data_IF_920907091298
#
_entry.id   IF_920907091298
#
_cell.length_a   1.000
_cell.length_b   1.000
_cell.length_c   1.000
_cell.angle_alpha   90.00
_cell.angle_beta   90.00
_cell.angle_gamma   90.00
#
_symmetry.space_group_name_H-M   'P 1'
#
loop_
_entity.id
_entity.type
_entity.pdbx_description
1 polymer ?
#
# COMPACT_ATOMS: atom_id res chain seq x y z
N UNK A 1 4.58 20.59 -14.77
CA UNK A 1 3.24 20.23 -15.66
C UNK A 1 3.52 20.40 -17.07
N UNK A 2 4.15 21.44 -17.56
CA UNK A 2 3.79 22.02 -19.06
C UNK A 2 5.25 20.49 -19.86
N UNK A 3 6.55 20.61 -19.39
CA UNK A 3 7.57 19.48 -19.92
C UNK A 3 7.37 17.89 -19.55
N UNK A 4 5.79 17.63 -19.00
CA UNK A 4 5.56 16.07 -19.17
C UNK A 4 3.87 15.89 -19.75
N UNK A 5 3.29 17.14 -19.95
CA UNK A 5 2.17 17.23 -20.35
C UNK A 5 1.05 16.98 -18.93
N UNK A 6 1.24 16.48 -17.60
CA UNK A 6 0.62 16.73 -16.29
C UNK A 6 -0.82 17.39 -16.32
N UNK A 7 -1.87 16.84 -16.26
CA UNK A 7 -3.27 17.47 -16.55
C UNK A 7 -3.18 18.76 -14.91
N UNK A 8 -2.89 17.79 -14.19
CA UNK A 8 -3.07 18.30 -12.52
C UNK A 8 -2.25 17.88 -11.43
N UNK A 9 -2.37 18.00 -10.56
CA UNK A 9 -1.03 18.04 -9.59
C UNK A 9 -1.90 18.54 -7.63
N UNK A 10 -1.50 17.87 -6.93
CA UNK A 10 -1.54 18.76 -5.81
C UNK A 10 -0.58 18.02 -4.86
N UNK A 11 -0.14 19.13 -4.04
CA UNK A 11 1.66 18.87 -3.62
C UNK A 11 1.19 19.21 -1.97
N UNK A 12 1.88 18.44 -1.05
CA UNK A 12 2.20 18.71 0.56
C UNK A 12 3.26 18.35 0.88
N UNK A 13 4.22 19.68 1.41
CA UNK A 13 5.32 19.71 2.09
C UNK A 13 5.21 19.68 3.60
N UNK A 14 5.98 18.85 4.45
CA UNK A 14 5.53 18.61 6.06
C UNK A 14 7.60 19.24 6.09
N UNK A 15 7.21 19.84 6.49
CA UNK A 15 9.12 20.55 7.20
C UNK A 15 8.74 20.63 9.00
N UNK A 16 9.93 20.16 9.66
CA UNK A 16 9.55 20.75 10.76
C UNK A 16 8.59 20.59 11.42
N UNK A 17 8.33 18.85 11.26
CA UNK A 17 6.91 18.38 12.22
C UNK A 17 5.51 19.22 11.62
N UNK A 18 5.82 20.68 10.77
CA UNK A 18 4.34 20.87 10.13
C UNK A 18 3.83 21.03 8.74
N UNK A 19 2.86 21.55 8.06
CA UNK A 19 2.36 20.92 6.95
C UNK A 19 3.26 22.86 6.45
N UNK A 20 4.27 22.86 5.70
CA UNK A 20 5.06 23.74 5.60
C UNK A 20 4.23 24.49 4.20
N UNK A 21 3.32 23.64 3.27
CA UNK A 21 2.71 24.29 2.31
C UNK A 21 1.87 23.26 1.90
N UNK A 22 0.46 23.45 1.15
CA UNK A 22 -0.03 22.47 1.06
C UNK A 22 -1.32 23.23 -0.47
N UNK A 23 -1.09 22.87 -2.13
CA UNK A 23 -1.96 23.19 -3.35
C UNK A 23 -1.85 22.32 -3.85
N UNK A 24 -3.42 22.36 -5.09
CA UNK A 24 -3.39 22.17 -6.42
C UNK A 24 -3.37 22.78 -7.17
N UNK A 25 -2.84 22.06 -8.30
CA UNK A 25 -2.38 22.82 -9.47
C UNK A 25 -3.23 21.89 -10.65
N UNK A 26 -3.40 22.95 -12.33
CA UNK A 26 -4.23 22.01 -13.01
C UNK A 26 -5.64 21.84 -12.89
N UNK A 27 -6.05 20.68 -13.52
CA UNK A 27 -7.23 20.37 -13.68
C UNK A 27 -7.55 18.69 -13.30
N UNK A 28 -8.43 17.89 -12.47
CA UNK A 28 -8.58 17.32 -12.35
C UNK A 28 -9.25 16.47 -13.53
N UNK A 29 -10.29 16.91 -14.50
CA UNK A 29 -11.05 16.98 -15.34
C UNK A 29 -10.63 17.60 -16.56
N UNK A 30 -10.04 17.20 -17.78
CA UNK A 30 -9.93 18.25 -18.66
C UNK A 30 -10.73 18.73 -19.80
N UNK A 31 -11.69 17.52 -19.35
CA UNK A 31 -13.25 17.80 -20.38
C UNK A 31 -14.11 18.76 -19.43
N UNK A 32 -14.34 19.32 -18.42
CA UNK A 32 -14.59 19.98 -17.49
C UNK A 32 -14.14 21.43 -16.95
N UNK A 33 -13.33 21.14 -17.13
CA UNK A 33 -12.32 21.88 -16.50
C UNK A 33 -12.38 22.45 -15.41
N UNK A 34 -12.23 20.91 -14.50
CA UNK A 34 -12.83 21.23 -12.76
C UNK A 34 -10.99 21.18 -11.76
N UNK A 35 -10.58 22.20 -11.27
CA UNK A 35 -9.56 22.56 -10.99
C UNK A 35 -9.14 21.52 -9.67
N UNK A 36 -7.72 21.21 -9.94
CA UNK A 36 -6.94 20.29 -8.91
C UNK A 36 -7.09 21.51 -7.29
N UNK A 37 -7.62 21.01 -6.30
CA UNK A 37 -7.55 21.59 -4.79
C UNK A 37 -6.83 20.71 -3.95
N UNK A 38 -6.17 21.06 -2.51
CA UNK A 38 -5.41 20.16 -2.13
C UNK A 38 -6.38 19.02 -1.28
N UNK A 39 -7.81 19.63 -1.83
CA UNK A 39 -8.59 17.95 -1.42
C UNK A 39 -9.43 17.09 -2.67
N UNK A 40 -8.76 17.56 -3.60
CA UNK A 40 -8.81 16.47 -4.96
C UNK A 40 -8.24 15.27 -4.51
N UNK A 41 -9.08 13.56 -5.04
CA UNK A 41 -9.14 12.48 -4.39
C UNK A 41 -8.20 12.27 -5.76
N UNK A 42 -7.10 11.75 -5.33
CA UNK A 42 -6.22 11.15 -6.36
C UNK A 42 -6.16 9.16 -6.42
N UNK A 43 -6.31 8.42 -7.00
CA UNK A 43 -5.38 7.27 -6.95
C UNK A 43 -4.02 7.06 -6.81
N UNK A 44 -3.64 6.59 -5.63
CA UNK A 44 -2.49 6.78 -4.74
C UNK A 44 -1.39 5.34 -5.38
N UNK A 45 -1.95 4.77 -5.79
CA UNK A 45 -1.58 3.75 -6.54
C UNK A 45 -0.78 2.51 -5.35
N UNK A 46 0.60 2.62 -5.79
CA UNK A 46 1.97 1.21 -4.57
C UNK A 46 1.54 2.63 -3.16
N UNK A 47 1.61 3.40 -2.87
CA UNK A 47 1.83 4.13 -1.68
C UNK A 47 1.00 3.42 -0.91
N UNK A 48 -0.11 2.86 -1.17
CA UNK A 48 -1.46 2.08 0.04
C UNK A 48 -0.57 1.13 0.18
N UNK A 49 0.52 0.29 0.01
CA UNK A 49 1.41 -0.56 0.54
C UNK A 49 2.00 0.23 2.06
N UNK A 50 2.18 1.02 2.42
CA UNK A 50 2.85 1.68 3.22
C UNK A 50 1.46 1.66 4.43
N UNK A 51 0.41 1.98 3.92
CA UNK A 51 -0.71 1.66 5.14
C UNK A 51 -0.56 0.31 5.37
N UNK A 52 -0.57 -0.66 4.80
CA UNK A 52 -1.16 -2.05 4.92
C UNK A 52 0.16 -2.48 6.23
N UNK A 53 1.57 -2.11 5.72
CA UNK A 53 2.28 -2.02 6.93
C UNK A 53 2.42 -1.38 7.97
N UNK A 54 1.89 -0.19 8.15
CA UNK A 54 1.85 0.11 9.41
C UNK A 54 0.59 -0.48 10.06
N UNK A 55 -0.09 -0.85 9.26
CA UNK A 55 -1.19 -1.31 9.93
C UNK A 55 -0.84 -2.17 10.99
N UNK A 56 0.02 -3.25 10.01
CA UNK A 56 0.73 -4.59 10.68
C UNK A 56 1.36 -4.25 12.04
N UNK A 57 2.16 -2.85 11.68
CA UNK A 57 2.72 -2.05 12.86
C UNK A 57 1.88 -1.79 14.28
N UNK A 58 0.82 -1.65 14.56
CA UNK A 58 -0.33 -1.46 14.92
C UNK A 58 -1.06 -2.30 15.69
N UNK A 59 -0.86 -3.52 14.88
CA UNK A 59 -1.06 -4.74 15.70
C UNK A 59 -0.01 -6.00 16.36
N UNK A 60 1.15 -5.55 15.96
CA UNK A 60 2.27 -6.06 16.33
C UNK A 60 2.38 -5.58 18.02
N UNK A 61 2.10 -3.59 18.16
CA UNK A 61 2.23 -3.16 18.96
C UNK A 61 1.00 -3.50 20.07
N UNK A 62 0.00 -3.16 19.36
CA UNK A 62 -1.33 -3.82 20.45
C UNK A 62 -1.50 -5.35 20.89
N UNK A 63 -0.42 -6.29 20.18
CA UNK A 63 -0.58 -7.73 20.78
C UNK A 63 0.12 -7.63 21.94
N UNK A 64 0.72 -6.38 22.42
CA UNK A 64 1.53 -6.33 24.04
C UNK A 64 2.48 -7.68 24.10
N UNK A 65 2.62 -8.45 23.43
CA UNK A 65 3.58 -9.61 23.50
C UNK A 65 4.51 -9.31 22.25
N UNK A 66 5.75 -8.57 21.99
CA UNK A 66 6.64 -9.10 20.55
C UNK A 66 7.32 -9.69 21.05
N UNK A 67 7.74 -10.33 21.91
CA UNK A 67 8.40 -12.00 21.83
C UNK A 67 7.19 -12.90 21.04
N UNK A 68 6.24 -13.20 20.91
CA UNK A 68 4.92 -13.65 20.16
C UNK A 68 4.93 -12.75 19.13
N UNK A 69 4.64 -12.01 19.03
CA UNK A 69 4.80 -11.72 17.63
C UNK A 69 5.06 -9.91 17.17
N UNK A 70 6.25 -9.89 15.87
CA UNK A 70 7.31 -9.14 15.88
C UNK A 70 7.34 -9.17 14.33
N UNK A 71 7.86 -8.42 13.74
CA UNK A 71 8.66 -8.48 12.10
C UNK A 71 8.92 -9.81 11.37
N UNK A 72 9.36 -10.66 12.72
CA UNK A 72 10.20 -11.99 12.12
C UNK A 72 9.31 -12.87 12.56
N UNK A 73 8.33 -12.69 13.32
CA UNK A 73 7.08 -14.00 13.25
C UNK A 73 6.60 -15.25 11.99
N UNK A 74 6.91 -15.95 12.03
CA UNK A 74 6.68 -17.09 10.24
C UNK A 74 5.50 -16.32 10.72
N UNK A 75 4.62 -16.54 9.10
CA UNK A 75 3.72 -16.11 8.65
C UNK A 75 2.83 -17.67 9.01
N UNK A 76 2.94 -18.88 9.18
CA UNK A 76 2.43 -20.17 9.45
C UNK A 76 1.92 -19.61 11.25
N UNK A 77 2.49 -19.64 11.99
CA UNK A 77 2.26 -18.97 12.93
C UNK A 77 1.18 -18.36 13.39
N UNK A 78 0.88 -17.28 12.54
CA UNK A 78 -0.17 -16.52 12.59
C UNK A 78 -1.85 -17.32 11.58
N UNK A 79 -1.12 -17.50 10.61
CA UNK A 79 -2.00 -18.26 9.91
C UNK A 79 -2.61 -19.83 9.90
N UNK A 80 -1.85 -20.08 10.78
CA UNK A 80 -2.44 -21.38 11.05
C UNK A 80 -1.72 -22.90 10.12
N UNK A 81 -1.91 -23.98 10.67
CA UNK A 81 -1.84 -24.88 9.67
C UNK A 81 -2.11 -25.43 8.90
N UNK A 82 -3.39 -24.61 8.23
CA UNK A 82 -3.98 -24.84 6.67
C UNK A 82 -2.92 -23.64 5.90
N UNK A 83 -2.38 -22.90 6.27
CA UNK A 83 -1.57 -21.75 5.50
C UNK A 83 -0.37 -22.40 4.79
N UNK A 84 -0.14 -22.67 3.25
CA UNK A 84 0.85 -23.30 2.50
C UNK A 84 1.21 -22.36 1.55
N UNK A 85 2.37 -21.90 1.73
CA UNK A 85 3.20 -21.57 0.15
C UNK A 85 3.49 -22.93 -1.05
N UNK A 86 4.15 -22.87 -2.34
CA UNK A 86 4.36 -23.70 -2.68
C UNK A 86 5.09 -25.01 -2.58
N UNK A 87 6.41 -24.40 -1.77
CA UNK A 87 7.24 -25.53 -1.73
C UNK A 87 6.55 -25.43 0.75
N UNK A 88 7.19 -26.32 1.12
CA UNK A 88 7.02 -26.30 2.42
C UNK A 88 8.31 -25.63 3.07
N UNK A 89 9.55 -25.33 2.46
CA UNK A 89 10.91 -24.78 2.60
C UNK A 89 9.95 -22.96 2.54
N UNK A 90 9.04 -22.83 1.50
CA UNK A 90 8.87 -21.45 1.69
C UNK A 90 8.01 -21.21 2.67
N UNK A 91 6.86 -22.30 3.14
CA UNK A 91 5.86 -21.88 4.05
C UNK A 91 6.27 -21.89 5.56
N UNK A 92 6.87 -22.44 5.72
CA UNK A 92 7.95 -22.38 7.26
C UNK A 92 8.99 -21.54 7.81
N UNK A 93 9.36 -21.03 6.50
CA UNK A 93 10.59 -19.84 6.60
C UNK A 93 10.34 -18.59 6.42
N UNK A 94 8.99 -18.42 5.81
CA UNK A 94 8.42 -16.92 5.59
C UNK A 94 7.95 -16.23 6.48
N UNK A 95 7.81 -14.78 6.53
CA UNK A 95 8.37 -14.08 8.10
C UNK A 95 7.36 -13.07 7.50
N UNK A 96 6.97 -11.92 8.30
CA UNK A 96 6.24 -10.74 8.07
C UNK A 96 7.05 -9.99 7.44
N UNK A 97 8.35 -10.02 8.03
CA UNK A 97 9.17 -8.57 6.98
C UNK A 97 9.33 -9.59 5.48
N UNK A 98 9.55 -10.65 5.61
CA UNK A 98 9.98 -11.31 3.92
C UNK A 98 8.69 -10.73 3.53
N UNK A 99 7.86 -10.62 3.50
CA UNK A 99 6.94 -10.61 2.48
C UNK A 99 6.42 -8.77 2.32
N UNK A 100 6.82 -8.39 3.40
CA UNK A 100 6.57 -6.80 3.19
C UNK A 100 7.53 -6.08 2.70
N UNK A 101 8.98 -6.84 2.37
CA UNK A 101 10.61 -6.60 2.08
C UNK A 101 10.60 -7.04 0.28
N UNK A 102 9.79 -7.79 0.32
CA UNK A 102 9.48 -8.29 -1.38
C UNK A 102 10.59 -9.60 -1.89
N UNK A 103 10.73 -10.39 -0.42
CA UNK A 103 11.91 -11.16 -0.18
C UNK A 103 11.20 -12.76 -0.53
N UNK A 104 10.70 -12.77 -0.97
CA UNK A 104 9.70 -14.27 -0.78
C UNK A 104 10.32 -15.34 -2.02
N UNK A 105 10.81 -14.57 -2.92
CA UNK A 105 11.15 -15.28 -4.51
C UNK A 105 9.89 -15.76 -4.97
N UNK A 106 8.85 -15.20 -4.81
CA UNK A 106 7.29 -15.53 -5.49
C UNK A 106 7.15 -14.79 -6.29
N UNK A 107 6.97 -14.74 -7.48
CA UNK A 107 6.63 -13.85 -8.90
C UNK A 107 5.68 -13.09 -8.49
N UNK A 108 5.89 -11.51 -8.73
CA UNK A 108 5.08 -10.37 -8.93
C UNK A 108 3.33 -10.78 -10.07
N UNK A 109 3.95 -11.50 -11.18
CA UNK A 109 2.60 -11.78 -12.27
C UNK A 109 1.74 -10.32 -12.80
N UNK A 110 2.38 -9.42 -12.32
CA UNK A 110 1.76 -7.69 -12.28
C UNK A 110 0.58 -7.66 -13.43
N UNK A 111 1.05 -8.05 -15.06
CA UNK A 111 0.07 -8.04 -15.79
C UNK A 111 -1.28 -8.81 -15.71
N UNK A 112 -0.40 -10.07 -14.96
CA UNK A 112 -2.08 -11.05 -14.73
C UNK A 112 -2.81 -10.45 -13.72
N UNK A 113 -2.32 -9.80 -12.82
CA UNK A 113 -3.29 -8.98 -11.83
C UNK A 113 -4.04 -7.63 -12.48
N UNK A 114 -3.55 -6.90 -13.80
CA UNK A 114 -3.94 -6.14 -14.28
C UNK A 114 -5.19 -5.95 -15.29
N UNK A 115 -5.23 -7.13 -15.23
CA UNK A 115 -6.25 -8.43 -16.40
C UNK A 115 -7.24 -8.47 -15.20
N UNK A 116 -7.34 -8.45 -14.21
CA UNK A 116 -8.76 -8.60 -13.74
C UNK A 116 -8.76 -10.12 -12.89
N UNK A 117 -8.18 -10.90 -13.28
CA UNK A 117 -8.21 -12.37 -12.92
C UNK A 117 -8.52 -12.80 -11.32
N UNK A 118 -8.17 -11.91 -10.77
CA UNK A 118 -8.72 -11.96 -9.09
C UNK A 118 -9.90 -11.72 -8.77
N UNK A 119 -10.65 -10.63 -9.71
CA UNK A 119 -11.64 -9.49 -9.20
C UNK A 119 -12.71 -10.01 -7.89
N UNK A 120 -13.27 -11.20 -8.38
CA UNK A 120 -14.16 -12.05 -7.48
C UNK A 120 -13.54 -12.50 -6.42
N UNK A 121 -12.69 -12.56 -5.85
CA UNK A 121 -11.79 -13.78 -4.98
C UNK A 121 -11.80 -13.12 -3.71
N UNK A 122 -12.63 -13.33 -2.13
CA UNK A 122 -12.10 -13.00 -1.12
C UNK A 122 -10.44 -12.96 -0.79
N UNK A 123 -9.75 -12.18 -0.32
CA UNK A 123 -8.68 -12.29 0.20
C UNK A 123 -8.17 -13.76 1.09
N UNK A 124 -8.88 -14.55 1.73
CA UNK A 124 -8.91 -16.00 2.04
C UNK A 124 -9.06 -16.51 1.04
N UNK A 125 -9.72 -16.42 -0.13
CA UNK A 125 -9.55 -17.89 -1.18
C UNK A 125 -8.17 -17.34 -1.93
N UNK A 126 -7.71 -15.99 -2.31
CA UNK A 126 -6.63 -15.62 -2.69
C UNK A 126 -5.34 -16.11 -2.27
N UNK A 127 -5.10 -15.83 -0.68
CA UNK A 127 -4.54 -16.36 -0.17
C UNK A 127 -3.41 -17.75 -0.36
N UNK A 128 -5.28 -18.90 -0.30
CA UNK A 128 -5.05 -20.13 -0.80
C UNK A 128 -4.00 -20.46 -2.12
N UNK A 129 -4.35 -19.92 -2.70
CA UNK A 129 -4.20 -19.58 -4.34
C UNK A 129 -2.39 -19.63 -4.04
N UNK A 130 -2.05 -18.56 -3.45
CA UNK A 130 -0.44 -18.36 -3.45
C UNK A 130 0.22 -19.90 -3.63
N UNK A 131 -0.32 -21.04 -2.55
CA UNK A 131 0.63 -22.21 -3.43
C UNK A 131 0.78 -22.67 -4.53
N UNK A 132 0.00 -22.45 -5.76
CA UNK A 132 0.13 -22.64 -7.21
C UNK A 132 1.54 -21.67 -7.80
N UNK A 133 1.76 -20.64 -7.09
CA UNK A 133 2.86 -19.83 -7.28
C UNK A 133 4.46 -20.60 -7.14
N UNK A 134 5.07 -20.50 -8.26
CA UNK A 134 6.61 -21.11 -7.72
C UNK A 134 7.27 -20.30 -7.74
N UNK A 135 8.14 -20.30 -6.42
CA UNK A 135 9.25 -19.64 -6.56
C UNK A 135 10.11 -19.50 -7.53
N UNK A 136 10.63 -18.05 -8.40
CA UNK A 136 12.09 -17.78 -8.54
C UNK A 136 13.31 -18.47 -8.28
N UNK A 137 13.21 -17.98 -6.85
CA UNK A 137 14.21 -18.30 -6.21
C UNK A 137 14.11 -18.03 -4.59
N UNK A 138 14.92 -19.19 -3.91
CA UNK A 138 14.89 -18.85 -2.29
C UNK A 138 14.73 -18.04 -1.72
N UNK A 139 13.54 -18.16 -0.55
CA UNK A 139 13.33 -17.12 -0.02
C UNK A 139 14.83 -16.34 0.64
N UNK A 140 14.94 -14.69 0.64
CA UNK A 140 15.69 -14.03 1.12
C UNK A 140 16.78 -14.37 0.06
N UNK A 141 16.85 -14.96 -0.89
CA UNK A 141 18.07 -14.51 -2.19
C UNK A 141 18.02 -13.76 -3.07
N UNK A 142 16.95 -13.11 -2.96
CA UNK A 142 16.54 -11.41 -3.83
C UNK A 142 15.36 -11.21 -3.72
N UNK A 143 15.54 -9.77 -4.66
CA UNK A 143 13.62 -9.25 -4.26
C UNK A 143 13.23 -9.28 -5.48
N UNK A 144 11.64 -9.23 -5.25
CA UNK A 144 11.24 -8.85 -6.36
C UNK A 144 9.84 -8.66 -6.19
N UNK A 145 9.39 -7.67 -6.57
CA UNK A 145 8.18 -6.53 -6.21
C UNK A 145 7.47 -7.49 -6.27
N UNK A 146 6.27 -7.10 -5.85
CA UNK A 146 5.18 -8.14 -5.63
C UNK A 146 4.05 -7.96 -4.52
N UNK A 147 2.80 -7.37 -5.33
CA UNK A 147 1.33 -7.51 -4.96
C UNK A 147 1.11 -8.33 -4.42
N UNK A 148 1.29 -9.63 -4.48
CA UNK A 148 0.20 -10.39 -3.70
C UNK A 148 0.59 -10.78 -2.73
N UNK A 149 2.11 -10.01 -2.26
CA UNK A 149 2.47 -10.61 -1.06
C UNK A 149 2.16 -9.75 -0.03
N UNK A 150 1.71 -8.51 -0.51
CA UNK A 150 0.97 -7.29 0.17
C UNK A 150 -0.65 -7.68 0.16
N UNK A 151 -1.22 -8.30 -0.67
CA UNK A 151 -2.41 -9.15 -0.94
C UNK A 151 -2.61 -9.99 0.32
N UNK A 152 -1.24 -10.57 0.41
CA UNK A 152 -1.13 -11.30 1.62
C UNK A 152 -0.73 -10.86 3.06
N UNK A 153 -0.50 -10.07 3.32
CA UNK A 153 -0.17 -9.16 4.48
C UNK A 153 -1.80 -8.25 4.92
N UNK A 154 -2.58 -8.19 4.38
CA UNK A 154 -3.75 -7.45 4.21
C UNK A 154 -4.51 -8.77 4.83
N UNK A 155 -4.25 -9.86 4.27
CA UNK A 155 -5.11 -10.98 5.36
C UNK A 155 -4.79 -11.49 6.64
N UNK A 156 -3.09 -11.41 6.93
CA UNK A 156 -2.52 -11.53 7.62
C UNK A 156 -3.24 -10.40 9.21
N UNK A 157 -3.65 -9.66 8.56
CA UNK A 157 -4.00 -8.01 9.75
C UNK A 157 -5.69 -8.57 9.68
N UNK A 158 -6.71 -8.54 8.94
CA UNK A 158 -8.02 -9.65 8.91
C UNK A 158 -7.50 -11.21 10.13
N UNK A 159 -6.81 -11.64 9.93
CA UNK A 159 -6.95 -12.94 10.91
C UNK A 159 -6.14 -12.52 12.31
N UNK A 160 -5.06 -11.66 12.36
CA UNK A 160 -4.95 -11.01 13.44
C UNK A 160 -5.89 -10.26 14.93
N UNK A 161 -6.93 -9.58 13.68
CA UNK A 161 -8.22 -9.05 14.57
C UNK A 161 -8.71 -10.19 14.76
N UNK A 162 -9.45 -10.89 13.57
CA UNK A 162 -10.90 -11.56 13.90
C UNK A 162 -10.64 -12.59 13.22
N UNK A 163 -10.16 -13.82 13.10
CA UNK A 163 -10.17 -14.92 12.01
C UNK A 163 -11.34 -15.34 11.85
N UNK A 164 -12.67 -15.10 12.02
CA UNK A 164 -14.24 -15.50 11.69
C UNK A 164 -14.67 -14.89 10.26
N UNK A 165 -13.45 -13.87 9.46
CA UNK A 165 -13.46 -13.00 8.94
C UNK A 165 -14.39 -12.25 8.69
N UNK A 166 -15.00 -11.53 9.83
CA UNK A 166 -16.07 -10.62 9.74
C UNK A 166 -15.63 -9.06 9.75
N UNK A 167 -14.09 -9.01 9.89
CA UNK A 167 -13.51 -7.79 10.22
C UNK A 167 -12.84 -7.09 8.35
N UNK A 168 -12.52 -6.79 8.24
CA UNK A 168 -11.86 -6.14 6.69
C UNK A 168 -10.61 -5.26 6.90
N UNK A 169 -9.49 -5.54 5.64
CA UNK A 169 -8.64 -4.57 6.14
C UNK A 169 -8.84 -2.98 6.15
N UNK A 170 -9.80 -2.49 5.37
CA UNK A 170 -10.73 -1.25 5.11
C UNK A 170 -10.96 -0.52 6.40
N UNK A 171 -11.29 -1.62 6.63
CA UNK A 171 -12.31 -1.28 8.40
C UNK A 171 -11.19 -0.91 9.56
N UNK A 172 -10.20 -1.94 9.63
CA UNK A 172 -9.09 -1.91 10.26
C UNK A 172 -8.32 -0.86 10.07
N UNK A 173 -8.25 -0.32 8.87
CA UNK A 173 -7.46 0.69 8.42
C UNK A 173 -8.38 2.11 8.69
N UNK A 174 -9.31 2.10 8.74
CA UNK A 174 -10.08 2.63 9.29
C UNK A 174 -10.35 3.50 10.57
N UNK A 175 -10.37 2.37 11.16
CA UNK A 175 -10.64 2.44 12.91
C UNK A 175 -9.25 2.52 13.17
N UNK A 176 -8.09 2.21 12.81
CA UNK A 176 -6.95 2.02 13.60
C UNK A 176 -6.17 3.03 13.36
N UNK A 177 -5.79 3.54 11.84
CA UNK A 177 -5.26 4.84 11.80
C UNK A 177 -5.63 5.81 10.71
N UNK A 178 -6.65 5.70 9.88
CA UNK A 178 -6.91 6.96 9.40
C UNK A 178 -8.01 7.74 10.18
N UNK A 179 -8.97 7.55 11.03
CA UNK A 179 -9.83 7.86 12.00
C UNK A 179 -8.78 8.64 13.12
N UNK A 180 -7.73 7.99 13.85
CA UNK A 180 -7.08 8.61 15.07
C UNK A 180 -5.88 9.42 14.38
N UNK A 181 -5.50 9.53 13.05
CA UNK A 181 -4.66 10.27 12.52
C UNK A 181 -5.77 11.73 11.83
N UNK A 182 -6.82 11.49 11.49
CA UNK A 182 -7.51 12.29 11.07
C UNK A 182 -7.62 12.06 9.57
N UNK A 183 -7.37 11.24 8.74
CA UNK A 183 -7.53 11.24 7.35
C UNK A 183 -8.81 10.92 6.70
N UNK A 184 -9.84 11.99 7.30
CA UNK A 184 -11.05 11.53 6.38
C UNK A 184 -11.51 11.61 5.23
N UNK A 185 -10.77 11.72 4.63
CA UNK A 185 -11.04 12.19 2.83
C UNK A 185 -10.87 10.62 2.03
N UNK A 186 -10.30 9.77 2.84
CA UNK A 186 -9.53 8.06 1.84
C UNK A 186 -10.75 7.40 1.66
N UNK A 187 -10.91 7.16 0.43
CA UNK A 187 -11.89 6.03 -0.36
C UNK A 187 -10.71 4.95 -0.51
N UNK A 188 -11.40 4.05 -0.43
CA UNK A 188 -11.21 2.61 -1.40
C UNK A 188 -11.93 2.02 -2.28
N UNK A 189 -10.81 1.80 -3.36
CA UNK A 189 -11.23 1.25 -4.63
C UNK A 189 -12.60 0.01 -4.33
N UNK A 190 -13.30 0.20 -5.24
CA UNK A 190 -14.75 -0.89 -5.04
C UNK A 190 -14.92 -1.00 -6.68
N UNK A 191 -15.82 -1.89 -6.92
CA UNK A 191 -16.25 -2.44 -8.37
C UNK A 191 -17.27 -1.80 -8.33
N UNK A 192 -17.94 -1.61 -7.60
CA UNK A 192 -19.53 -0.77 -7.85
C UNK A 192 -19.88 0.57 -7.64
N UNK A 193 -18.68 1.18 -7.17
CA UNK A 193 -18.75 2.67 -7.10
C UNK A 193 -17.95 3.48 -8.19
N UNK A 194 -18.68 4.59 -8.42
CA UNK A 194 -18.45 5.95 -9.57
C UNK A 194 -18.14 6.57 -8.71
N UNK A 195 -17.18 7.06 -8.77
CA UNK A 195 -16.73 8.39 -8.14
C UNK A 195 -16.89 9.92 -9.19
N UNK A 196 -17.53 11.13 -8.90
CA UNK A 196 -17.81 12.15 -9.83
C UNK A 196 -15.96 12.90 -9.36
N UNK A 197 -16.10 13.00 -8.03
CA UNK A 197 -15.23 14.05 -7.09
C UNK A 197 -13.97 13.62 -6.61
N UNK A 198 -13.19 12.58 -7.90
CA UNK A 198 -11.75 11.78 -8.07
C UNK A 198 -11.24 12.24 -9.31
N UNK A 199 -10.09 12.87 -9.42
CA UNK A 199 -9.22 12.85 -10.46
C UNK A 199 -9.43 12.05 -11.37
N UNK A 200 -9.61 12.16 -12.63
CA UNK A 200 -9.72 11.33 -13.87
C UNK A 200 -8.01 10.70 -13.98
N UNK A 201 -8.06 9.81 -14.46
CA UNK A 201 -6.76 9.82 -15.10
C UNK A 201 -6.76 9.93 -16.41
N UNK A 202 -5.21 9.39 -17.34
CA UNK A 202 -5.03 10.33 -18.13
C UNK A 202 -3.84 9.58 -18.37
N UNK A 203 -3.52 8.77 -20.16
CA UNK A 203 -2.57 8.26 -20.95
C UNK A 203 -2.25 9.09 -21.78
N UNK A 204 -0.85 9.27 -22.08
CA UNK A 204 0.30 9.85 -23.40
C UNK A 204 -0.50 8.84 -24.36
N UNK A 205 -1.52 9.38 -25.68
CA UNK A 205 -1.41 8.42 -26.97
C UNK A 205 -1.23 9.12 -27.74
N UNK A 206 -0.43 8.62 -28.63
CA UNK A 206 -0.55 9.70 -30.28
C UNK A 206 0.14 11.34 -29.61
N UNK A 207 0.95 11.33 -28.26
CA UNK A 207 1.21 12.80 -28.08
C UNK A 207 -0.35 13.55 -27.64
N UNK A 208 -1.02 12.72 -27.17
CA UNK A 208 -2.61 13.64 -26.75
C UNK A 208 -3.16 12.84 -25.17
N UNK A 209 -3.70 13.56 -24.64
CA UNK A 209 -3.58 13.03 -23.59
C UNK A 209 -5.27 12.44 -23.55
N UNK A 210 -5.22 11.38 -23.11
CA UNK A 210 -6.58 10.64 -23.43
C UNK A 210 -7.29 9.99 -21.76
N UNK A 211 -8.22 10.00 -21.82
CA UNK A 211 -8.79 9.55 -20.36
C UNK A 211 -8.93 8.05 -20.71
N UNK A 212 -8.43 7.27 -19.83
CA UNK A 212 -8.95 5.97 -19.88
C UNK A 212 -9.57 5.15 -18.92
N UNK A 213 -10.83 6.07 -18.50
CA UNK A 213 -11.96 5.47 -17.35
C UNK A 213 -11.84 4.96 -16.07
N UNK A 214 -12.34 4.75 -15.29
CA UNK A 214 -12.13 4.31 -14.12
C UNK A 214 -12.16 2.56 -14.34
N UNK A 215 -11.84 2.12 -15.16
CA UNK A 215 -12.00 0.10 -15.14
C UNK A 215 -10.49 0.15 -15.12
N UNK A 216 -9.35 1.43 -15.29
CA UNK A 216 -8.22 0.94 -15.36
C UNK A 216 -7.67 0.88 -13.62
N UNK A 217 -8.57 1.73 -13.17
CA UNK A 217 -8.21 2.02 -11.48
C UNK A 217 -8.92 0.71 -11.05
N UNK A 218 -9.83 0.12 -11.51
CA UNK A 218 -10.76 -0.77 -10.78
C UNK A 218 -10.02 -1.66 -10.98
N UNK A 219 -9.10 -2.19 -11.89
CA UNK A 219 -8.26 -3.31 -11.83
C UNK A 219 -7.22 -3.57 -10.75
N UNK A 220 -6.90 -2.67 -9.97
CA UNK A 220 -6.67 -2.69 -8.26
C UNK A 220 -7.50 -3.01 -7.14
N UNK A 221 -8.61 -3.53 -7.72
CA UNK A 221 -9.54 -3.91 -6.49
C UNK A 221 -9.19 -5.67 -5.88
N UNK A 222 -8.74 -5.85 -7.22
CA UNK A 222 -8.21 -7.88 -6.76
C UNK A 222 -6.43 -7.36 -5.80
N UNK A 223 -5.99 -6.56 -5.53
CA UNK A 223 -4.89 -6.03 -4.74
C UNK A 223 -5.00 -5.18 -3.90
N UNK A 224 -6.36 -5.16 -3.06
CA UNK A 224 -6.59 -3.73 -2.56
C UNK A 224 -5.04 -2.84 -1.40
N UNK A 225 -5.08 -4.11 -0.41
CA UNK A 225 -3.93 -3.99 0.28
C UNK A 225 -2.39 -3.44 -0.21
N UNK A 226 -2.99 -3.78 -1.55
CA UNK A 226 -1.40 -3.32 -2.72
C UNK A 226 -1.55 -2.04 -2.95
N UNK A 227 -2.87 -1.34 -3.62
CA UNK A 227 -2.83 -0.33 -4.32
C UNK A 227 -4.43 -0.22 -4.39
N UNK A 228 -5.28 -0.10 -3.78
CA UNK A 228 -6.89 0.56 -3.59
C UNK A 228 -7.23 1.72 -3.10
N UNK A 229 -6.02 2.71 -2.61
CA UNK A 229 -6.63 3.79 -1.81
C UNK A 229 -6.32 4.92 -2.57
N UNK A 230 -7.74 5.92 -2.41
CA UNK A 230 -7.51 7.01 -3.31
C UNK A 230 -7.61 8.45 -1.76
N UNK A 231 -6.66 9.02 -2.17
CA UNK A 231 -6.38 9.92 -1.10
C UNK A 231 -6.38 11.78 -1.48
N UNK A 232 -5.86 12.40 -0.62
CA UNK A 232 -6.27 13.86 -1.00
C UNK A 232 -4.59 14.04 -0.50
N UNK A 233 -4.10 15.44 -0.68
CA UNK A 233 -2.62 15.95 -0.47
C UNK A 233 -2.86 16.28 1.17
N UNK A 234 -4.07 16.88 1.44
CA UNK A 234 -4.00 17.32 3.02
C UNK A 234 -3.88 15.98 3.32
N UNK A 235 -4.87 15.14 3.24
CA UNK A 235 -4.80 13.57 4.32
C UNK A 235 -3.46 12.95 4.08
N UNK A 236 -2.40 13.35 3.01
CA UNK A 236 -1.04 12.18 2.94
C UNK A 236 -0.39 13.41 3.65
N UNK A 237 -0.96 15.33 3.73
CA UNK A 237 0.27 15.17 4.68
C UNK A 237 -0.21 15.27 6.38
N UNK A 238 -0.72 14.77 6.77
CA UNK A 238 -1.44 14.13 7.92
C UNK A 238 -0.35 12.20 7.68
N UNK A 239 -0.85 12.13 6.93
CA UNK A 239 0.04 10.79 7.13
C UNK A 239 1.61 10.79 7.15
N UNK A 240 2.36 12.21 6.54
CA UNK A 240 3.70 12.03 7.13
C UNK A 240 4.37 12.84 8.17
N UNK A 241 3.07 13.83 8.34
CA UNK A 241 3.38 14.00 9.97
C UNK A 241 3.68 12.76 10.67
N UNK A 242 2.40 11.90 10.84
CA UNK A 242 2.45 11.06 11.66
C UNK A 242 3.77 9.95 11.49
N UNK A 243 4.40 9.97 10.07
CA UNK A 243 5.52 8.86 10.10
C UNK A 243 6.53 9.72 10.66
N UNK A 244 6.77 11.02 10.63
CA UNK A 244 7.76 12.08 11.04
C UNK A 244 7.96 11.96 12.71
N UNK A 245 6.47 12.53 13.17
CA UNK A 245 6.30 12.48 14.48
C UNK A 245 6.87 10.99 14.89
N UNK A 246 7.12 9.54 14.51
CA UNK A 246 7.57 8.64 15.24
C UNK A 246 6.10 7.64 16.04
N UNK A 247 4.90 7.63 15.00
CA UNK A 247 3.72 7.12 15.60
C UNK A 247 2.81 8.12 16.18
N UNK A 248 2.98 9.55 16.02
CA UNK A 248 2.25 10.01 17.09
C UNK A 248 1.08 11.00 16.18
N UNK A 249 -0.16 11.27 16.83
CA UNK A 249 -1.01 11.72 15.55
C UNK A 249 -0.38 13.28 16.43
N UNK A 250 -1.10 14.01 15.33
CA UNK A 250 -1.04 15.90 15.49
C UNK A 250 -2.04 16.09 16.86
N UNK A 251 -2.37 15.44 17.63
CA UNK A 251 -2.83 16.01 19.29
C UNK A 251 -1.46 15.29 20.54
N UNK A 252 -0.44 14.65 19.38
CA UNK A 252 0.56 14.32 20.25
C UNK A 252 0.50 13.05 21.26
N UNK A 253 -0.87 12.40 21.12
CA UNK A 253 -1.25 10.83 21.64
C UNK A 253 0.01 10.15 20.31
N UNK A 254 0.35 8.66 21.27
CA UNK A 254 1.67 7.58 20.42
C UNK A 254 0.43 6.67 20.48
N UNK A 255 0.35 6.46 18.92
CA UNK A 255 -0.56 5.55 18.48
C UNK A 255 -0.07 4.04 18.46
N UNK A 256 0.98 4.06 17.80
CA UNK A 256 2.09 2.82 18.01
C UNK A 256 3.35 3.25 18.49
N UNK A 257 3.56 2.56 19.24
CA UNK A 257 5.13 2.65 20.11
C UNK A 257 6.15 2.81 18.37
N UNK A 258 6.67 3.76 18.86
CA UNK A 258 7.96 4.69 18.20
C UNK A 258 8.59 3.36 17.65
N UNK A 259 9.69 2.34 18.59
CA UNK A 259 10.65 1.47 18.37
C UNK A 259 9.87 0.29 17.08
N UNK A 260 8.86 -0.06 17.51
CA UNK A 260 7.87 -0.75 16.25
C UNK A 260 8.12 -0.51 15.03
N UNK A 261 7.45 0.66 15.44
CA UNK A 261 7.17 2.04 13.73
C UNK A 261 8.51 2.12 13.34
N UNK A 262 9.57 1.88 13.98
CA UNK A 262 10.82 2.81 13.33
C UNK A 262 11.37 1.44 12.76
N UNK A 263 11.28 0.70 12.97
CA UNK A 263 11.66 -0.85 12.52
C UNK A 263 11.28 -0.90 11.02
N UNK A 264 10.51 -0.44 10.55
CA UNK A 264 9.45 -0.35 9.72
C UNK A 264 10.88 0.57 7.81
N UNK A 265 11.35 1.40 8.65
CA UNK A 265 12.26 2.01 7.54
C UNK A 265 13.58 1.19 7.91
N UNK A 266 13.86 0.66 8.78
CA UNK A 266 15.37 -0.06 8.41
C UNK A 266 15.64 -0.76 6.82
N UNK A 267 16.45 -0.94 6.13
CA UNK A 267 16.82 -0.98 4.80
C UNK A 267 16.92 -2.85 5.04
N UNK A 268 15.70 -2.99 4.55
CA UNK A 268 16.04 -5.23 3.87
C UNK A 268 16.27 -5.83 2.90
N UNK A 269 16.41 -4.57 1.79
CA UNK A 269 16.92 -5.34 0.54
C UNK A 269 18.04 -4.35 0.15
N UNK A 270 19.58 -5.23 0.02
CA UNK A 270 20.41 -4.59 -0.81
C UNK A 270 20.12 -4.14 -2.32
N UNK A 271 20.36 -3.25 -2.49
CA UNK A 271 20.62 -3.19 -4.09
C UNK A 271 22.07 -2.68 -4.16
N UNK A 272 22.55 -3.71 -4.96
CA UNK A 272 23.98 -3.62 -5.38
C UNK A 272 24.02 -1.96 -5.91
N UNK A 273 24.96 -1.33 -5.43
CA UNK A 273 25.28 0.17 -6.25
C UNK A 273 24.83 0.41 -7.55
N UNK A 274 24.26 0.66 -7.70
CA UNK A 274 24.18 1.32 -9.42
C UNK A 274 25.57 1.84 -9.38
N UNK A 275 26.31 1.91 -10.32
CA UNK A 275 27.37 2.71 -10.78
C UNK A 275 26.72 3.67 -11.70
N UNK A 276 25.99 4.61 -10.49
CA UNK A 276 25.52 6.07 -11.09
C UNK A 276 26.58 6.92 -11.74
N UNK A 277 26.88 7.10 -12.30
CA UNK A 277 27.49 7.90 -13.22
C UNK A 277 26.66 8.90 -13.19
N UNK A 278 26.45 9.67 -12.09
CA UNK A 278 25.65 10.98 -12.53
C UNK A 278 26.17 11.98 -13.56
N UNK A 279 27.15 11.45 -14.15
CA UNK A 279 27.82 12.48 -15.37
C UNK A 279 26.96 12.48 -16.38
N UNK A 280 26.17 11.26 -17.15
CA UNK A 280 25.38 10.98 -17.93
C UNK A 280 23.98 11.62 -18.03
N UNK A 281 24.02 12.85 -18.85
CA UNK A 281 22.55 13.17 -19.26
C UNK A 281 21.59 12.36 -19.72
N UNK A 282 20.52 12.25 -19.08
CA UNK A 282 19.01 11.31 -19.46
C UNK A 282 18.39 12.34 -20.42
#
# INVERSE_FOLDING_TARGET
MECRGIPGLAISIVYNNQIAYTKGYGYSDLETSVEVTSQTKFAIGSVTKSFTATLLADMIDKANDYEKLNWHTPLKEILGQNFKLNTSYLTELTTLVDILSHKTGVPGYERALSAGVFVNLTRKEYTKRLRFLEPEFAVRSGSIYNNHMYMLAGHVAEILADDTGKISWENLLKMHLLQPIGMNSIRFVTLDETWEDVAKAYVLVDGNLTYVGMDMIKAAVPIGPAGSIFSTADDMAMWLLFHINHGKTKDGEELIDHEILDEMYLGQVSQPSLNNDLTKPT
#
